data_IF_201112775049
#
_entry.id   IF_201112775049
#
_cell.length_a   1.000
_cell.length_b   1.000
_cell.length_c   1.000
_cell.angle_alpha   90.00
_cell.angle_beta   90.00
_cell.angle_gamma   90.00
#
_symmetry.space_group_name_H-M   'P 1'
#
loop_
_entity.id
_entity.type
_entity.pdbx_description
1 polymer ?
#
# COMPACT_ATOMS: atom_id res chain seq x y z
N UNK A 1 1.55 -10.42 11.39
CA UNK A 1 0.85 -10.10 10.24
C UNK A 1 1.78 -8.41 10.01
N UNK A 2 2.10 -7.92 9.35
CA UNK A 2 2.83 -6.41 9.06
C UNK A 2 1.78 -5.61 8.07
N UNK A 3 1.89 -4.57 8.73
CA UNK A 3 1.23 -3.53 8.15
C UNK A 3 2.20 -2.71 7.50
N UNK A 4 2.24 -1.87 5.68
CA UNK A 4 2.58 -1.01 5.28
C UNK A 4 2.33 0.36 5.58
N UNK A 5 3.07 0.93 5.77
CA UNK A 5 2.74 2.99 5.46
C UNK A 5 3.41 3.76 4.71
N UNK A 6 2.42 4.36 3.88
CA UNK A 6 3.47 4.98 2.95
C UNK A 6 2.56 6.24 3.00
N UNK A 7 3.55 7.27 3.03
CA UNK A 7 3.23 8.51 3.00
C UNK A 7 2.80 8.95 0.87
N UNK A 8 1.35 8.90 0.52
CA UNK A 8 1.16 8.72 -0.72
C UNK A 8 0.81 9.80 -1.52
N UNK A 9 -0.47 10.05 -0.64
CA UNK A 9 -2.24 10.96 -1.17
C UNK A 9 -1.57 12.54 -0.54
N UNK A 10 -2.48 13.68 -1.63
CA UNK A 10 -2.14 14.62 -0.77
C UNK A 10 -3.34 14.63 0.79
N UNK A 11 -2.67 15.36 1.67
CA UNK A 11 -3.55 15.34 3.25
C UNK A 11 -5.05 15.69 3.10
N UNK A 12 -5.31 16.05 1.92
CA UNK A 12 -7.21 16.12 1.28
C UNK A 12 -7.48 14.76 1.29
N UNK A 13 -6.92 13.50 0.80
CA UNK A 13 -7.30 12.58 0.90
C UNK A 13 -6.93 11.44 2.41
N UNK A 14 -8.09 11.71 2.88
CA UNK A 14 -8.39 11.15 4.28
C UNK A 14 -9.42 9.94 4.47
N UNK A 15 -9.57 9.11 3.41
CA UNK A 15 -10.51 8.32 3.54
C UNK A 15 -10.51 6.91 2.59
N UNK A 16 -10.47 5.63 2.65
CA UNK A 16 -10.66 4.55 1.81
C UNK A 16 -11.47 4.94 0.63
N UNK A 17 -12.80 5.83 1.08
CA UNK A 17 -13.68 6.28 0.20
C UNK A 17 -13.36 7.28 -1.17
N UNK A 18 -11.90 8.03 -0.96
CA UNK A 18 -11.41 8.81 -1.78
C UNK A 18 -11.73 8.34 -3.24
N UNK A 19 -11.76 8.91 -3.91
CA UNK A 19 -11.53 7.88 -5.50
C UNK A 19 -10.04 7.94 -6.19
N UNK A 20 -9.18 8.43 -5.56
CA UNK A 20 -7.35 8.13 -5.47
C UNK A 20 -7.49 6.77 -4.66
N UNK A 21 -8.07 6.91 -3.33
CA UNK A 21 -7.70 5.59 -2.26
C UNK A 21 -8.30 4.15 -3.12
N UNK A 22 -9.83 4.65 -3.62
CA UNK A 22 -10.31 3.48 -4.15
C UNK A 22 -9.47 2.65 -5.29
N UNK A 23 -9.13 3.89 -6.48
CA UNK A 23 -7.96 3.33 -7.08
C UNK A 23 -6.53 2.72 -7.27
N UNK A 24 -6.08 3.41 -6.25
CA UNK A 24 -5.14 2.64 -5.66
C UNK A 24 -4.88 1.15 -4.98
N UNK A 25 -6.51 0.76 -3.94
CA UNK A 25 -6.51 0.33 -3.23
C UNK A 25 -6.94 -1.26 -4.69
N UNK A 26 -7.42 -0.87 -5.65
CA UNK A 26 -7.90 -2.15 -6.96
C UNK A 26 -6.46 -2.21 -7.53
N UNK A 27 -5.62 -1.37 -7.11
CA UNK A 27 -3.75 -1.45 -7.90
C UNK A 27 -3.31 -2.70 -6.85
N UNK A 28 -3.41 -2.38 -5.44
CA UNK A 28 -2.96 -3.45 -4.62
C UNK A 28 -3.99 -4.68 -4.69
N UNK A 29 -5.27 -4.74 -4.58
CA UNK A 29 -5.89 -5.90 -4.69
C UNK A 29 -5.31 -7.00 -6.02
N UNK A 30 -5.07 -6.63 -7.51
CA UNK A 30 -4.67 -7.37 -8.28
C UNK A 30 -3.23 -7.73 -8.00
N UNK A 31 -2.50 -6.87 -7.38
CA UNK A 31 -1.11 -7.37 -7.11
C UNK A 31 -1.11 -8.78 -5.88
N UNK A 32 -2.33 -8.32 -5.34
CA UNK A 32 -2.47 -9.35 -4.48
C UNK A 32 -2.89 -10.70 -4.89
N UNK A 33 -3.91 -10.43 -6.04
CA UNK A 33 -4.46 -11.42 -7.02
C UNK A 33 -3.34 -11.97 -8.06
N UNK A 34 -2.01 -11.83 -8.12
CA UNK A 34 -0.96 -12.34 -9.10
C UNK A 34 0.00 -13.05 -7.92
N UNK A 35 0.11 -12.97 -6.57
CA UNK A 35 0.61 -13.69 -5.93
C UNK A 35 0.18 -14.63 -4.98
N UNK A 36 -1.68 -14.50 -5.72
CA UNK A 36 -2.23 -16.16 -4.91
C UNK A 36 -2.12 -15.26 -2.97
N UNK A 37 -2.66 -13.89 -2.82
CA UNK A 37 -2.47 -13.40 -1.55
C UNK A 37 -3.94 -12.64 -1.10
N UNK A 38 -4.50 -12.01 -0.03
CA UNK A 38 -5.48 -11.32 0.06
C UNK A 38 -4.58 -9.81 0.51
N UNK A 39 -5.10 -8.81 0.34
CA UNK A 39 -5.25 -7.60 1.18
C UNK A 39 -5.90 -7.63 2.08
N UNK A 40 -5.99 -7.41 3.28
CA UNK A 40 -6.03 -7.53 4.36
C UNK A 40 -7.01 -6.29 5.28
N UNK A 41 -6.03 -5.91 5.31
CA UNK A 41 -6.21 -4.14 5.67
C UNK A 41 -6.06 -3.07 4.76
N UNK A 42 -6.62 -2.14 4.53
CA UNK A 42 -6.54 -0.98 3.81
C UNK A 42 -7.07 0.60 4.80
N UNK A 43 -6.23 1.65 4.68
CA UNK A 43 -6.89 2.49 5.91
C UNK A 43 -5.69 4.03 5.14
N UNK A 44 -6.79 4.83 5.12
CA UNK A 44 -6.08 5.82 4.46
C UNK A 44 -6.47 6.94 5.42
N UNK A 45 -5.87 8.04 5.88
CA UNK A 45 -5.47 9.05 6.99
C UNK A 45 -4.30 10.36 6.64
N UNK A 46 -5.13 11.13 6.19
CA UNK A 46 -4.14 12.77 6.09
C UNK A 46 -2.91 12.43 5.05
N UNK A 47 -3.65 11.60 3.96
CA UNK A 47 -2.62 11.28 2.91
C UNK A 47 -1.41 9.85 3.29
N UNK A 48 -2.23 9.53 4.12
CA UNK A 48 -1.34 8.15 4.36
C UNK A 48 -1.76 7.08 4.14
N UNK A 49 -1.15 6.19 3.63
CA UNK A 49 -2.03 4.72 3.26
C UNK A 49 -1.56 3.71 4.25
N UNK A 50 -2.20 2.79 4.85
CA UNK A 50 -1.85 2.04 6.28
C UNK A 50 -2.33 0.69 5.41
N UNK A 51 -1.60 -0.05 4.64
CA UNK A 51 -2.36 -1.39 4.43
C UNK A 51 -1.59 -2.94 4.47
N UNK A 52 -2.08 -4.12 4.42
CA UNK A 52 -1.30 -5.45 4.82
C UNK A 52 -2.47 -6.37 3.93
N UNK A 53 -1.32 -7.63 3.75
CA UNK A 53 -1.43 -8.94 3.19
C UNK A 53 -1.42 -10.22 4.17
N UNK A 54 -2.07 -11.44 3.76
CA UNK A 54 -2.12 -12.21 4.42
C UNK A 54 -1.16 -13.74 4.25
N UNK A 55 0.00 -12.80 3.25
CA UNK A 55 1.54 -13.61 3.57
C UNK A 55 2.55 -12.21 3.63
N UNK A 56 3.15 -13.01 4.51
CA UNK A 56 4.07 -11.98 5.17
C UNK A 56 5.56 -12.03 4.25
N UNK A 57 5.57 -12.58 3.01
CA UNK A 57 6.68 -13.03 2.29
C UNK A 57 5.82 -12.08 1.21
N UNK A 58 4.97 -11.76 0.58
CA UNK A 58 4.53 -10.62 0.04
C UNK A 58 4.62 -9.36 0.14
N UNK A 59 4.30 -9.13 1.49
CA UNK A 59 4.89 -7.49 2.20
C UNK A 59 5.90 -7.54 2.31
N UNK A 60 7.04 -8.32 2.27
CA UNK A 60 8.47 -8.08 2.65
C UNK A 60 8.86 -8.04 1.57
N UNK A 61 8.48 -8.05 0.04
CA UNK A 61 8.93 -8.29 -1.52
C UNK A 61 8.47 -6.45 -1.89
N UNK A 62 7.18 -6.55 -1.33
CA UNK A 62 6.57 -4.85 -1.77
C UNK A 62 7.31 -4.12 -1.53
N UNK A 63 7.29 -3.97 0.29
CA UNK A 63 8.42 -3.19 0.75
C UNK A 63 9.79 -2.91 -0.03
N UNK A 64 10.64 -3.86 -0.47
CA UNK A 64 11.71 -4.07 -1.13
C UNK A 64 11.08 -3.07 -2.15
N UNK A 65 10.27 -3.53 -3.29
CA UNK A 65 10.04 -2.85 -4.35
C UNK A 65 10.07 -1.08 -4.21
N UNK A 66 9.08 -1.06 -2.94
CA UNK A 66 8.59 0.39 -2.41
C UNK A 66 9.81 0.97 -2.12
N UNK A 67 10.95 0.33 -1.11
CA UNK A 67 12.29 1.13 -0.86
C UNK A 67 13.23 1.12 -2.31
N UNK A 68 13.02 0.27 -3.40
CA UNK A 68 13.81 1.06 -4.45
C UNK A 68 14.02 2.16 -5.29
N UNK A 69 12.71 3.40 -4.95
CA UNK A 69 12.17 4.51 -5.42
C UNK A 69 13.13 5.61 -4.17
N UNK A 70 13.86 5.60 -3.31
CA UNK A 70 14.87 6.63 -2.97
C UNK A 70 16.47 6.07 -3.82
N UNK A 71 15.76 7.12 -4.56
CA UNK A 71 17.60 7.02 -5.57
C UNK A 71 18.19 7.96 -4.72
N UNK A 72 19.32 7.10 -4.23
CA UNK A 72 21.04 7.38 -3.28
C UNK A 72 20.59 9.07 -2.70
N UNK A 73 20.46 9.47 -1.47
CA UNK A 73 20.67 10.37 -0.92
C UNK A 73 21.98 10.47 -0.68
N UNK A 74 23.04 11.34 -1.35
CA UNK A 74 24.55 11.28 -1.44
C UNK A 74 25.07 11.44 -0.21
#
# INVERSE_FOLDING_TARGET
>A
MGSIEVDLFSKDVNSADHPQAIHFRGLLEEVAEDYRCRLVSFEVENGTVTFSFDDDGLTAEILRILQIEKPNAS
#
